data_IF_680305288237
#
_entry.id   IF_680305288237
#
_cell.length_a   1.000
_cell.length_b   1.000
_cell.length_c   1.000
_cell.angle_alpha   90.00
_cell.angle_beta   90.00
_cell.angle_gamma   90.00
#
_symmetry.space_group_name_H-M   'P 1'
#
loop_
_entity.id
_entity.type
_entity.pdbx_description
1 polymer ?
#
# COMPACT_ATOMS: atom_id res chain seq x y z
N UNK A 1 -42.71 79.92 -40.19
CA UNK A 1 -41.37 79.96 -40.36
C UNK A 1 -40.94 78.57 -39.23
N UNK A 2 -40.24 77.63 -40.12
CA UNK A 2 -39.79 76.82 -38.92
C UNK A 2 -38.54 76.98 -38.79
N UNK A 3 -38.19 76.79 -37.00
CA UNK A 3 -37.46 77.29 -36.35
C UNK A 3 -35.94 76.29 -37.04
N UNK A 4 -35.11 76.84 -36.68
CA UNK A 4 -33.70 75.81 -37.61
C UNK A 4 -33.32 75.76 -35.67
N UNK A 5 -32.90 73.70 -35.28
CA UNK A 5 -32.38 73.78 -34.53
C UNK A 5 -31.26 74.34 -34.00
N UNK A 6 -30.83 74.45 -32.32
CA UNK A 6 -29.09 74.81 -32.27
C UNK A 6 -29.03 73.70 -32.13
N UNK A 7 -27.60 73.96 -32.31
CA UNK A 7 -26.65 72.64 -32.35
C UNK A 7 -26.54 72.21 -31.14
N UNK A 8 -26.66 72.38 -29.55
CA UNK A 8 -26.78 71.99 -27.92
C UNK A 8 -28.01 71.24 -28.05
N UNK A 9 -29.45 72.05 -28.46
CA UNK A 9 -30.45 70.57 -28.59
C UNK A 9 -30.18 69.72 -29.62
N UNK A 10 -29.83 69.81 -30.40
CA UNK A 10 -29.23 68.95 -31.49
C UNK A 10 -28.48 67.35 -30.91
N UNK A 11 -27.23 68.31 -30.08
CA UNK A 11 -26.44 66.93 -29.49
C UNK A 11 -27.28 66.49 -28.23
N UNK A 12 -28.20 67.09 -27.67
CA UNK A 12 -28.77 66.58 -26.52
C UNK A 12 -29.73 65.76 -27.17
N UNK A 13 -30.24 65.73 -28.18
CA UNK A 13 -31.34 64.96 -28.75
C UNK A 13 -30.75 63.50 -29.31
N UNK A 14 -29.37 64.05 -29.62
CA UNK A 14 -28.00 63.00 -30.38
C UNK A 14 -28.37 61.19 -30.43
N UNK A 15 -28.65 61.12 -28.83
CA UNK A 15 -28.84 59.55 -28.71
C UNK A 15 -29.81 59.04 -28.81
N UNK A 16 -31.15 59.50 -28.49
CA UNK A 16 -32.13 59.30 -29.20
C UNK A 16 -32.90 58.98 -30.30
N UNK A 17 -32.33 60.09 -31.15
CA UNK A 17 -32.02 60.14 -32.58
C UNK A 17 -31.38 58.62 -33.14
N UNK A 18 -30.50 58.37 -32.66
CA UNK A 18 -29.46 56.94 -33.26
C UNK A 18 -30.46 56.01 -32.18
N UNK A 19 -30.86 55.81 -31.64
CA UNK A 19 -31.83 54.73 -30.97
C UNK A 19 -33.15 54.91 -31.94
N UNK A 20 -33.53 55.69 -32.65
CA UNK A 20 -34.91 55.94 -33.03
C UNK A 20 -35.90 56.52 -32.60
N UNK A 21 -36.04 56.71 -31.19
CA UNK A 21 -36.70 57.09 -30.13
C UNK A 21 -37.27 58.39 -30.15
N UNK A 22 -36.93 59.44 -31.47
CA UNK A 22 -37.53 60.81 -32.01
C UNK A 22 -38.37 60.62 -32.68
N UNK A 23 -39.80 61.65 -32.26
CA UNK A 23 -40.14 61.67 -33.68
C UNK A 23 -40.20 62.13 -35.08
N UNK A 24 -40.93 61.74 -35.65
CA UNK A 24 -41.02 62.07 -37.61
C UNK A 24 -40.50 63.52 -37.51
N UNK A 25 -41.30 64.26 -36.89
CA UNK A 25 -41.02 65.87 -37.05
C UNK A 25 -39.37 66.48 -36.82
N UNK A 26 -39.27 65.15 -35.31
CA UNK A 26 -37.51 66.01 -35.06
C UNK A 26 -36.79 65.16 -35.75
N UNK A 27 -36.42 64.33 -36.54
CA UNK A 27 -35.96 63.71 -37.50
C UNK A 27 -35.90 64.63 -38.48
N UNK A 28 -36.63 64.93 -39.04
CA UNK A 28 -36.60 65.68 -40.34
C UNK A 28 -35.75 66.75 -40.25
N UNK A 29 -35.83 67.75 -38.90
CA UNK A 29 -35.17 68.55 -38.13
C UNK A 29 -33.71 68.55 -38.25
N UNK A 30 -33.35 67.32 -37.49
CA UNK A 30 -32.28 66.76 -37.27
C UNK A 30 -31.44 66.71 -38.54
N UNK A 31 -31.62 65.69 -39.70
CA UNK A 31 -31.17 65.82 -40.89
C UNK A 31 -31.23 66.86 -41.65
N UNK A 32 -32.41 68.20 -41.43
CA UNK A 32 -31.71 69.64 -42.38
C UNK A 32 -30.07 70.34 -41.53
N UNK A 33 -30.61 70.17 -39.81
CA UNK A 33 -29.42 70.28 -39.35
C UNK A 33 -27.84 70.00 -39.63
N UNK A 34 -27.62 68.56 -40.26
CA UNK A 34 -26.80 68.05 -40.43
C UNK A 34 -26.23 68.31 -42.07
N UNK A 35 -27.02 68.65 -42.52
CA UNK A 35 -26.74 69.62 -43.54
C UNK A 35 -26.07 70.94 -43.96
N UNK A 36 -26.32 71.41 -42.85
CA UNK A 36 -25.53 72.65 -42.76
C UNK A 36 -24.62 72.84 -41.62
N UNK A 37 -24.35 71.87 -40.54
CA UNK A 37 -23.79 72.10 -39.70
C UNK A 37 -22.78 70.71 -40.19
N UNK A 38 -21.34 71.20 -40.39
CA UNK A 38 -20.71 69.76 -40.40
C UNK A 38 -20.15 69.38 -38.49
N UNK A 39 -20.10 70.13 -37.87
CA UNK A 39 -19.59 69.50 -36.64
C UNK A 39 -20.75 68.88 -35.73
N UNK A 40 -22.16 68.94 -36.02
CA UNK A 40 -22.92 68.38 -35.74
C UNK A 40 -23.27 66.64 -36.64
N UNK A 41 -23.48 66.37 -37.45
CA UNK A 41 -22.68 65.40 -38.65
C UNK A 41 -21.50 64.75 -38.44
N UNK A 42 -20.09 65.62 -37.72
CA UNK A 42 -19.40 64.45 -37.20
C UNK A 42 -19.23 63.85 -35.89
N UNK A 43 -20.32 64.23 -34.91
CA UNK A 43 -20.39 63.98 -33.73
C UNK A 43 -21.56 62.91 -33.98
N UNK A 44 -22.65 62.74 -35.03
CA UNK A 44 -23.74 61.83 -35.54
C UNK A 44 -22.79 60.13 -35.76
N UNK A 45 -21.69 60.92 -36.69
CA UNK A 45 -21.02 59.88 -37.23
C UNK A 45 -20.44 59.01 -36.17
N UNK A 46 -19.77 59.80 -35.46
CA UNK A 46 -18.69 58.92 -34.53
C UNK A 46 -19.92 58.21 -33.13
N UNK A 47 -21.09 58.51 -32.87
CA UNK A 47 -22.13 58.16 -32.12
C UNK A 47 -22.51 57.09 -32.98
N UNK A 48 -23.15 57.15 -34.39
CA UNK A 48 -23.74 56.06 -34.65
C UNK A 48 -22.73 54.68 -35.19
N UNK A 49 -21.37 54.69 -35.07
CA UNK A 49 -20.26 54.05 -35.69
C UNK A 49 -20.18 53.00 -33.97
N UNK A 50 -20.49 53.69 -32.49
CA UNK A 50 -19.98 53.18 -31.55
C UNK A 50 -21.75 52.77 -30.72
N UNK A 51 -22.57 53.14 -31.57
CA UNK A 51 -24.03 52.51 -31.35
C UNK A 51 -24.22 51.08 -31.76
N UNK A 52 -23.60 50.44 -32.36
CA UNK A 52 -23.52 49.29 -32.59
C UNK A 52 -22.95 48.49 -31.62
N UNK A 53 -23.29 48.55 -30.70
CA UNK A 53 -22.74 47.22 -29.75
C UNK A 53 -22.44 45.89 -30.51
N UNK A 54 -22.06 45.29 -31.01
CA UNK A 54 -21.88 44.42 -31.70
C UNK A 54 -22.18 43.09 -31.15
N UNK A 55 -23.30 42.93 -30.81
CA UNK A 55 -23.81 41.73 -30.21
C UNK A 55 -22.59 39.98 -30.93
N UNK A 56 -22.43 39.91 -31.90
CA UNK A 56 -21.43 39.23 -32.16
C UNK A 56 -19.81 39.10 -31.24
N UNK A 57 -19.33 40.50 -31.40
CA UNK A 57 -18.45 40.60 -30.52
C UNK A 57 -18.15 40.45 -28.73
N UNK A 58 -19.87 40.67 -28.25
CA UNK A 58 -20.10 40.00 -27.31
C UNK A 58 -20.29 38.65 -27.14
N UNK A 59 -20.89 38.02 -27.90
CA UNK A 59 -21.00 36.12 -27.92
C UNK A 59 -20.04 35.87 -28.20
N UNK A 60 -18.88 36.15 -29.13
CA UNK A 60 -17.35 35.96 -28.88
C UNK A 60 -16.58 35.70 -27.97
N UNK A 61 -16.80 37.27 -27.28
CA UNK A 61 -16.18 37.10 -25.80
C UNK A 61 -16.91 36.40 -24.42
N UNK A 62 -17.62 35.99 -24.68
CA UNK A 62 -18.43 35.23 -23.66
C UNK A 62 -18.32 33.80 -24.22
N UNK A 63 -17.67 33.14 -25.61
CA UNK A 63 -17.57 31.37 -25.89
C UNK A 63 -16.22 31.34 -25.47
N UNK A 64 -15.37 32.58 -26.26
CA UNK A 64 -14.31 32.19 -25.73
C UNK A 64 -13.76 32.16 -24.47
N UNK A 65 -14.33 33.08 -23.25
CA UNK A 65 -14.00 32.82 -21.71
C UNK A 65 -14.46 31.46 -21.45
N UNK A 66 -15.58 30.83 -22.01
CA UNK A 66 -16.57 29.36 -21.55
C UNK A 66 -15.14 28.25 -21.88
N UNK A 67 -14.35 28.70 -23.16
CA UNK A 67 -13.22 27.53 -23.73
C UNK A 67 -12.15 27.48 -23.23
N UNK A 68 -11.72 28.76 -22.71
CA UNK A 68 -10.77 29.25 -21.72
C UNK A 68 -11.12 28.67 -20.10
N UNK A 69 -12.31 29.10 -19.50
CA UNK A 69 -12.67 27.95 -18.66
C UNK A 69 -12.94 26.33 -18.61
N UNK A 70 -13.44 25.59 -19.79
CA UNK A 70 -13.38 24.48 -20.10
C UNK A 70 -11.54 23.83 -20.21
N UNK A 71 -10.92 24.47 -20.70
CA UNK A 71 -9.47 24.08 -20.71
C UNK A 71 -8.92 24.13 -19.70
N UNK A 72 -8.67 24.91 -18.68
CA UNK A 72 -8.12 25.28 -17.29
C UNK A 72 -8.87 24.08 -16.22
N UNK A 73 -10.37 23.64 -16.45
CA UNK A 73 -10.76 22.51 -15.70
C UNK A 73 -10.10 21.25 -16.28
N UNK A 74 -9.88 21.25 -17.58
CA UNK A 74 -9.63 20.06 -17.84
C UNK A 74 -8.08 19.93 -17.55
N UNK A 75 -7.06 20.70 -17.42
CA UNK A 75 -5.70 21.24 -17.20
C UNK A 75 -5.61 20.71 -15.46
N UNK A 76 -6.52 21.51 -14.74
CA UNK A 76 -6.97 21.11 -13.52
C UNK A 76 -7.05 19.87 -12.94
N UNK A 77 -7.78 19.41 -13.66
CA UNK A 77 -8.46 17.84 -13.51
C UNK A 77 -6.96 16.97 -13.95
N UNK A 78 -6.44 16.51 -15.29
CA UNK A 78 -5.16 16.47 -15.26
C UNK A 78 -4.02 16.84 -14.59
N UNK A 79 -3.53 17.69 -13.74
CA UNK A 79 -3.00 17.63 -12.65
C UNK A 79 -3.16 17.00 -11.56
N UNK A 80 -4.43 17.27 -11.05
CA UNK A 80 -4.73 16.04 -10.24
C UNK A 80 -4.77 15.00 -9.93
N UNK A 81 -4.88 14.41 -11.54
CA UNK A 81 -4.79 13.35 -11.75
C UNK A 81 -3.20 12.83 -11.69
N UNK A 82 -2.53 13.36 -11.79
CA UNK A 82 -0.42 13.19 -11.62
C UNK A 82 -0.51 13.78 -10.61
N UNK A 83 -0.79 14.38 -9.88
CA UNK A 83 -0.49 14.15 -8.29
C UNK A 83 -1.24 13.08 -7.52
N UNK A 84 -2.28 12.59 -7.95
CA UNK A 84 -2.64 11.37 -7.17
C UNK A 84 -1.74 10.24 -7.70
N UNK A 85 -1.44 10.22 -9.09
CA UNK A 85 -0.64 9.19 -9.47
C UNK A 85 0.99 9.19 -8.83
N UNK A 86 1.69 9.90 -8.40
CA UNK A 86 2.23 10.73 -7.84
C UNK A 86 2.51 10.09 -6.25
N UNK A 87 1.24 10.35 -5.87
CA UNK A 87 1.24 10.33 -4.23
C UNK A 87 0.85 8.34 -4.14
N UNK A 88 -0.05 7.77 -5.25
CA UNK A 88 0.05 6.57 -5.18
C UNK A 88 1.73 5.75 -5.30
N UNK A 89 2.52 6.81 -5.69
CA UNK A 89 3.51 5.54 -6.07
C UNK A 89 4.79 5.91 -4.99
N UNK A 90 4.71 7.73 -4.48
CA UNK A 90 5.15 7.37 -3.15
C UNK A 90 4.89 6.41 -2.30
N UNK A 91 3.61 6.47 -1.98
CA UNK A 91 2.93 5.75 -0.71
C UNK A 91 3.07 4.13 -1.23
N UNK A 92 2.58 3.63 -2.21
CA UNK A 92 3.06 2.50 -2.71
C UNK A 92 4.45 2.14 -2.69
N UNK A 93 5.19 2.79 -3.21
CA UNK A 93 7.17 2.62 -2.85
C UNK A 93 7.80 2.54 -1.89
N UNK A 94 6.95 3.16 -0.92
CA UNK A 94 7.41 3.12 0.38
C UNK A 94 6.72 2.10 1.24
N UNK A 95 5.79 1.95 1.04
CA UNK A 95 5.18 0.49 1.65
C UNK A 95 5.84 -0.80 0.88
N UNK A 96 6.23 -0.45 -0.39
CA UNK A 96 7.21 -2.23 -1.05
C UNK A 96 8.56 -2.00 -0.22
N UNK A 97 9.43 -1.01 -0.02
CA UNK A 97 10.26 -0.71 0.40
C UNK A 97 10.05 -1.04 1.77
N UNK A 98 9.43 -0.89 2.19
CA UNK A 98 9.12 -1.35 3.85
C UNK A 98 8.97 -3.08 4.17
N UNK A 99 7.97 -3.25 3.31
CA UNK A 99 8.06 -4.31 3.59
C UNK A 99 9.08 -5.31 2.94
N UNK A 100 9.97 -5.51 1.80
CA UNK A 100 11.34 -5.12 1.62
C UNK A 100 12.45 -5.38 2.80
N UNK A 101 12.42 -4.25 3.27
CA UNK A 101 13.79 -3.94 4.00
C UNK A 101 13.35 -4.60 5.45
N UNK A 102 12.16 -5.13 5.56
CA UNK A 102 11.96 -5.50 6.88
C UNK A 102 12.08 -7.09 6.59
N UNK A 103 11.61 -7.79 5.60
CA UNK A 103 12.45 -9.11 4.73
C UNK A 103 14.24 -9.11 5.01
N UNK A 104 14.91 -8.18 4.80
CA UNK A 104 16.11 -8.26 4.27
C UNK A 104 16.48 -8.04 5.70
N UNK A 105 16.14 -7.11 6.86
CA UNK A 105 17.08 -7.48 8.06
C UNK A 105 16.54 -8.64 8.81
N UNK A 106 15.91 -9.37 8.55
CA UNK A 106 16.15 -11.04 9.30
C UNK A 106 17.51 -11.39 9.19
N UNK A 107 17.64 -11.84 10.02
CA UNK A 107 19.03 -12.74 9.87
C UNK A 107 19.08 -13.95 11.06
N UNK A 108 19.45 -15.13 10.33
CA UNK A 108 19.43 -16.40 11.19
C UNK A 108 19.66 -16.38 12.28
N UNK A 109 19.02 -16.80 13.35
CA UNK A 109 19.99 -16.89 14.94
C UNK A 109 21.33 -18.03 14.77
N UNK A 110 22.09 -17.46 15.40
CA UNK A 110 23.10 -18.60 15.62
C UNK A 110 22.92 -20.12 16.28
N UNK A 111 23.43 -20.57 15.48
CA UNK A 111 23.42 -22.24 15.93
C UNK A 111 23.95 -22.41 17.71
N UNK A 112 24.98 -22.05 18.03
CA UNK A 112 25.34 -21.72 19.28
C UNK A 112 24.07 -21.35 20.53
N UNK A 113 23.26 -20.01 19.95
CA UNK A 113 22.10 -19.53 20.92
C UNK A 113 20.74 -20.59 21.11
N UNK A 114 21.01 -21.45 20.05
CA UNK A 114 19.97 -22.59 20.08
C UNK A 114 20.10 -24.19 20.83
N UNK A 115 19.45 -24.42 21.55
CA UNK A 115 19.12 -25.52 22.56
C UNK A 115 18.10 -26.62 22.02
N UNK A 116 18.70 -27.90 22.08
CA UNK A 116 17.59 -29.20 22.06
C UNK A 116 17.29 -29.19 22.99
N UNK A 117 16.12 -28.94 23.90
CA UNK A 117 16.05 -28.93 25.56
C UNK A 117 14.87 -30.01 25.61
N UNK A 118 14.42 -30.95 24.55
CA UNK A 118 13.90 -31.79 24.96
C UNK A 118 13.71 -32.90 23.42
N UNK A 119 14.37 -33.72 23.43
CA UNK A 119 14.24 -34.76 22.48
C UNK A 119 13.91 -36.33 22.92
N UNK A 120 12.39 -37.21 22.75
CA UNK A 120 12.19 -37.88 23.27
C UNK A 120 11.85 -38.99 22.10
N UNK A 121 11.83 -40.16 22.35
CA UNK A 121 10.81 -41.06 21.62
C UNK A 121 9.51 -41.24 21.71
N UNK A 122 8.42 -40.83 21.10
CA UNK A 122 6.98 -40.97 21.33
C UNK A 122 6.81 -42.53 21.47
N UNK A 123 6.72 -43.25 20.07
CA UNK A 123 6.64 -44.42 19.63
C UNK A 123 7.64 -44.33 18.51
N UNK A 124 7.52 -45.73 17.90
CA UNK A 124 8.38 -46.58 17.02
C UNK A 124 8.78 -45.67 15.81
N UNK A 125 7.09 -44.71 15.73
CA UNK A 125 7.20 -44.04 14.42
C UNK A 125 7.57 -42.35 14.79
N UNK A 126 7.07 -41.56 16.08
CA UNK A 126 7.00 -40.74 16.19
C UNK A 126 8.19 -40.06 17.24
N UNK A 127 8.83 -38.80 16.69
CA UNK A 127 10.12 -38.54 17.78
C UNK A 127 9.83 -37.03 17.71
N UNK A 128 9.90 -36.41 19.20
CA UNK A 128 9.55 -35.06 19.75
C UNK A 128 10.57 -33.99 19.99
N UNK A 129 10.22 -32.88 19.76
CA UNK A 129 11.78 -32.41 20.24
C UNK A 129 11.22 -30.87 20.36
N UNK A 130 12.03 -30.57 21.46
CA UNK A 130 11.89 -28.97 21.63
C UNK A 130 12.98 -28.18 21.19
N UNK A 131 13.03 -27.03 20.74
CA UNK A 131 14.25 -26.25 20.20
C UNK A 131 13.40 -24.68 20.76
N UNK A 132 14.64 -24.08 21.70
CA UNK A 132 14.67 -23.15 22.30
C UNK A 132 16.01 -22.07 21.89
N UNK A 133 15.36 -20.95 22.20
CA UNK A 133 17.14 -19.64 21.58
C UNK A 133 16.81 -19.22 23.09
N UNK A 134 18.43 -19.07 23.30
CA UNK A 134 18.61 -17.79 24.26
C UNK A 134 18.75 -16.55 23.55
N UNK A 135 18.15 -16.09 23.19
CA UNK A 135 18.34 -14.70 22.82
C UNK A 135 18.18 -13.95 23.73
N UNK A 136 18.56 -12.20 23.73
CA UNK A 136 17.90 -11.47 24.58
C UNK A 136 16.68 -10.79 23.71
N UNK A 137 16.97 -11.09 22.53
CA UNK A 137 15.84 -10.70 21.76
C UNK A 137 14.59 -11.29 21.07
N UNK A 138 13.58 -11.08 20.48
CA UNK A 138 12.15 -11.53 19.53
C UNK A 138 12.66 -12.54 18.45
N UNK A 139 12.57 -13.86 18.72
CA UNK A 139 12.39 -14.29 17.20
C UNK A 139 11.43 -13.83 16.39
N UNK A 140 11.25 -13.37 15.53
CA UNK A 140 10.72 -12.98 14.38
C UNK A 140 9.66 -14.14 13.53
N UNK A 141 10.34 -14.90 13.32
CA UNK A 141 9.58 -15.62 12.25
C UNK A 141 10.50 -17.38 12.81
N UNK A 142 9.82 -18.37 12.16
CA UNK A 142 10.47 -19.86 11.99
C UNK A 142 10.01 -19.97 10.52
N UNK A 143 11.12 -20.74 10.01
CA UNK A 143 10.88 -21.19 8.65
C UNK A 143 11.88 -22.39 8.87
N UNK A 144 10.99 -23.55 8.01
CA UNK A 144 11.99 -24.79 7.94
C UNK A 144 11.87 -25.29 6.37
N UNK A 145 12.62 -25.69 5.36
CA UNK A 145 12.45 -26.43 4.10
C UNK A 145 13.29 -27.20 4.00
N UNK A 146 13.40 -27.99 2.76
CA UNK A 146 14.31 -28.67 2.31
C UNK A 146 15.47 -28.25 2.30
N UNK A 147 16.69 -28.72 2.80
CA UNK A 147 17.88 -28.40 3.17
C UNK A 147 19.39 -29.31 2.54
N UNK A 148 20.05 -28.50 1.73
CA UNK A 148 20.96 -29.32 1.14
C UNK A 148 22.53 -29.86 2.21
N UNK A 149 21.82 -30.81 2.40
CA UNK A 149 23.08 -31.95 3.89
C UNK A 149 23.85 -32.40 2.95
N UNK A 150 25.19 -32.23 3.07
CA UNK A 150 26.36 -32.87 2.82
C UNK A 150 26.45 -33.87 1.26
N UNK A 151 26.65 -32.92 0.07
CA UNK A 151 27.53 -33.21 -1.47
C UNK A 151 25.74 -34.02 -1.64
N UNK A 152 24.98 -33.34 -1.74
CA UNK A 152 23.49 -33.40 -2.30
C UNK A 152 22.30 -34.62 -1.91
N UNK A 153 22.61 -34.95 -0.27
CA UNK A 153 21.30 -35.02 0.66
C UNK A 153 20.37 -34.05 0.30
N UNK A 154 19.10 -34.39 0.38
CA UNK A 154 17.79 -33.24 1.18
C UNK A 154 17.82 -33.71 2.75
N UNK A 155 17.59 -32.80 3.36
CA UNK A 155 16.81 -33.22 5.14
C UNK A 155 16.41 -32.08 5.19
N UNK A 156 15.78 -31.61 6.46
CA UNK A 156 14.82 -30.49 6.76
C UNK A 156 15.59 -29.75 7.95
N UNK A 157 15.78 -28.63 7.10
CA UNK A 157 16.89 -27.28 7.65
C UNK A 157 15.74 -26.58 8.58
N UNK A 158 15.69 -26.16 9.91
CA UNK A 158 15.10 -25.34 10.64
C UNK A 158 15.88 -23.87 11.14
N UNK A 159 15.53 -22.98 10.61
CA UNK A 159 15.81 -21.22 11.29
C UNK A 159 15.12 -20.64 11.88
N UNK A 160 15.51 -19.90 12.89
CA UNK A 160 14.66 -18.93 13.95
C UNK A 160 15.64 -17.91 13.09
N UNK A 161 14.22 -16.67 12.48
CA UNK A 161 14.64 -15.59 11.98
C UNK A 161 14.49 -14.22 13.04
N UNK A 162 15.42 -13.27 13.14
CA UNK A 162 15.94 -12.55 14.55
C UNK A 162 15.95 -11.61 13.37
N UNK A 163 14.95 -10.28 13.42
CA UNK A 163 15.50 -9.27 13.75
C UNK A 163 16.55 -8.22 13.82
N UNK A 164 17.24 -7.46 12.69
CA UNK A 164 18.07 -6.70 13.06
C UNK A 164 18.23 -5.88 14.43
N UNK A 165 16.99 -5.06 13.83
CA UNK A 165 16.20 -3.77 14.71
C UNK A 165 15.69 -4.72 15.63
N UNK A 166 16.25 -5.47 16.74
CA UNK A 166 14.81 -6.86 17.40
C UNK A 166 14.15 -5.63 18.44
N UNK A 167 13.42 -5.96 19.05
CA UNK A 167 12.53 -5.99 19.95
C UNK A 167 13.20 -6.52 21.72
N UNK A 168 14.02 -6.14 22.65
CA UNK A 168 14.39 -6.62 23.66
C UNK A 168 13.17 -7.19 24.21
N UNK A 169 13.52 -8.29 25.08
CA UNK A 169 12.93 -9.30 25.50
C UNK A 169 12.82 -9.26 27.38
N UNK A 170 13.31 -8.28 27.73
CA UNK A 170 13.75 -8.10 29.27
C UNK A 170 12.58 -6.93 29.78
N UNK A 171 11.69 -6.65 29.25
CA UNK A 171 10.12 -6.21 29.61
C UNK A 171 9.21 -7.07 29.37
N UNK A 172 9.59 -8.34 28.68
CA UNK A 172 8.18 -9.59 29.02
C UNK A 172 8.43 -10.05 30.45
N UNK A 173 7.14 -10.41 30.26
CA UNK A 173 7.14 -12.01 31.10
C UNK A 173 7.74 -13.16 30.95
N UNK A 174 8.13 -14.31 32.01
CA UNK A 174 9.03 -15.31 31.47
C UNK A 174 7.51 -16.16 30.63
N UNK A 175 6.41 -16.02 30.75
CA UNK A 175 5.69 -17.09 29.62
C UNK A 175 5.73 -15.91 28.37
N UNK A 176 5.82 -14.67 28.18
CA UNK A 176 5.80 -14.39 26.62
C UNK A 176 7.34 -14.41 26.33
N UNK A 177 7.99 -14.60 27.06
CA UNK A 177 9.65 -15.49 26.49
C UNK A 177 9.59 -16.50 26.38
N UNK A 178 9.03 -17.68 27.29
CA UNK A 178 9.06 -19.53 26.36
C UNK A 178 8.10 -18.92 25.04
N UNK A 179 7.23 -18.22 24.63
CA UNK A 179 6.66 -17.91 23.43
C UNK A 179 6.78 -17.69 22.11
N UNK A 180 8.28 -16.72 22.55
CA UNK A 180 8.64 -15.82 21.62
C UNK A 180 10.27 -16.70 21.17
N UNK A 181 10.79 -17.46 21.79
CA UNK A 181 12.36 -18.27 21.94
C UNK A 181 11.97 -19.74 22.00
N UNK A 182 10.21 -20.33 22.30
CA UNK A 182 10.95 -21.74 22.29
C UNK A 182 9.54 -22.19 20.75
N UNK A 183 10.13 -23.68 20.38
CA UNK A 183 8.98 -24.22 19.48
C UNK A 183 9.42 -25.97 19.54
N UNK A 184 8.09 -26.37 19.53
CA UNK A 184 8.06 -27.78 19.56
C UNK A 184 7.65 -28.74 18.28
N UNK A 185 8.08 -29.92 18.15
CA UNK A 185 7.67 -30.12 16.79
C UNK A 185 8.09 -32.07 17.25
N UNK A 186 6.98 -32.55 16.25
CA UNK A 186 6.83 -33.77 16.47
C UNK A 186 7.32 -34.29 14.82
N UNK A 187 8.17 -35.41 14.76
CA UNK A 187 8.69 -36.16 13.14
C UNK A 187 7.89 -37.27 12.87
N UNK A 188 7.08 -37.51 12.22
CA UNK A 188 6.22 -38.64 11.52
C UNK A 188 7.29 -39.50 10.59
N UNK A 189 7.88 -40.11 11.15
CA UNK A 189 9.01 -41.21 10.21
C UNK A 189 8.49 -41.85 9.17
N UNK A 190 7.30 -42.33 9.11
CA UNK A 190 7.13 -43.43 8.02
C UNK A 190 6.54 -42.39 6.81
N UNK A 191 6.18 -41.09 7.46
CA UNK A 191 5.05 -40.26 6.51
C UNK A 191 6.12 -39.18 6.10
N UNK A 192 7.58 -39.05 6.48
CA UNK A 192 8.16 -38.31 6.48
C UNK A 192 7.87 -37.00 6.86
N UNK A 193 6.93 -36.55 7.80
CA UNK A 193 6.57 -35.35 8.06
C UNK A 193 7.20 -34.28 9.39
N UNK A 194 7.51 -33.49 9.23
CA UNK A 194 7.72 -32.47 10.26
C UNK A 194 6.22 -31.64 10.98
N UNK A 195 5.83 -31.65 11.87
CA UNK A 195 4.64 -31.18 12.28
C UNK A 195 4.91 -30.08 13.53
N UNK A 196 4.52 -28.99 13.62
CA UNK A 196 4.31 -28.05 15.12
C UNK A 196 3.35 -28.66 15.77
N UNK A 197 3.53 -28.71 17.02
CA UNK A 197 2.90 -29.28 17.77
C UNK A 197 3.09 -28.37 18.96
N UNK A 198 4.11 -26.74 18.95
CA UNK A 198 4.30 -26.13 20.30
C UNK A 198 2.81 -25.58 20.67
N UNK A 199 1.89 -24.62 20.03
CA UNK A 199 0.97 -24.16 20.90
C UNK A 199 0.23 -25.24 21.41
N UNK A 200 -0.03 -26.82 20.96
CA UNK A 200 -0.58 -27.49 21.62
C UNK A 200 -0.14 -27.91 23.04
N UNK A 201 1.57 -28.42 22.85
CA UNK A 201 1.75 -28.44 24.18
C UNK A 201 1.78 -27.40 25.08
N UNK A 202 1.56 -26.02 24.74
CA UNK A 202 1.56 -24.93 25.81
C UNK A 202 0.19 -25.21 26.41
N UNK A 203 -0.67 -25.52 25.60
CA UNK A 203 -2.29 -25.18 25.76
C UNK A 203 -2.91 -26.35 27.10
N UNK A 204 -1.78 -27.78 27.36
CA UNK A 204 -2.27 -28.71 28.14
C UNK A 204 -0.82 -28.91 29.01
N UNK A 205 -1.00 -29.20 30.24
CA UNK A 205 -0.39 -29.50 31.45
C UNK A 205 -0.51 -31.07 31.61
N UNK A 206 0.98 -31.29 31.54
CA UNK A 206 1.00 -33.05 32.13
C UNK A 206 1.03 -33.68 30.98
N UNK A 207 1.17 -33.34 29.36
CA UNK A 207 0.68 -33.78 28.34
C UNK A 207 1.51 -35.41 28.20
N UNK A 208 0.47 -36.62 28.17
CA UNK A 208 0.62 -37.79 27.49
C UNK A 208 2.14 -37.98 25.87
N UNK A 209 2.49 -39.22 25.82
CA UNK A 209 3.35 -39.39 24.47
C UNK A 209 1.68 -39.23 23.82
N UNK A 210 0.70 -39.80 23.99
CA UNK A 210 -0.44 -40.38 23.37
C UNK A 210 -1.22 -39.26 22.68
N UNK A 211 -1.46 -38.86 23.46
CA UNK A 211 -1.70 -36.97 23.28
C UNK A 211 -1.13 -36.49 22.10
N UNK A 212 -0.32 -36.35 22.49
CA UNK A 212 0.77 -35.35 21.39
C UNK A 212 1.14 -36.38 20.05
N UNK A 213 0.62 -37.40 20.24
CA UNK A 213 0.64 -38.87 18.97
C UNK A 213 -0.64 -38.29 18.33
N UNK A 214 -1.91 -37.81 19.09
CA UNK A 214 -3.17 -37.79 18.23
C UNK A 214 -3.21 -36.86 18.11
N UNK A 215 -2.51 -35.73 18.55
CA UNK A 215 -2.63 -34.45 17.52
C UNK A 215 -2.18 -34.53 16.59
N UNK A 216 -1.02 -34.35 16.65
CA UNK A 216 0.10 -34.51 15.44
C UNK A 216 -0.43 -35.40 13.93
N UNK A 217 -1.50 -36.72 14.33
CA UNK A 217 -2.15 -37.34 13.53
C UNK A 217 -3.47 -36.52 12.80
N UNK A 218 -4.01 -36.22 13.80
CA UNK A 218 -5.56 -35.47 13.27
C UNK A 218 -4.88 -34.44 12.60
N UNK A 219 -3.59 -33.58 12.73
CA UNK A 219 -3.64 -32.13 12.32
C UNK A 219 -3.21 -32.76 11.13
N UNK A 220 -2.20 -34.16 10.86
CA UNK A 220 -1.76 -34.21 9.53
C UNK A 220 -3.16 -34.53 8.46
N UNK A 221 -4.42 -35.10 9.36
CA UNK A 221 -5.42 -35.26 7.79
C UNK A 221 -6.29 -33.63 7.86
N UNK A 222 -5.71 -32.61 8.49
CA UNK A 222 -6.46 -31.48 7.71
C UNK A 222 -5.89 -30.30 7.27
N UNK A 223 -6.78 -30.18 6.28
CA UNK A 223 -6.22 -29.41 4.89
C UNK A 223 -5.95 -28.06 5.25
N UNK A 224 -5.27 -27.58 5.80
CA UNK A 224 -5.35 -25.76 5.84
C UNK A 224 -4.16 -25.28 7.02
N UNK A 225 -3.51 -26.27 7.78
CA UNK A 225 -2.32 -25.43 8.72
C UNK A 225 -1.39 -26.02 9.52
N UNK A 226 -0.80 -26.86 8.53
CA UNK A 226 0.80 -27.45 8.52
C UNK A 226 1.38 -27.43 7.12
N UNK A 227 2.95 -26.59 7.66
CA UNK A 227 3.77 -26.49 7.09
C UNK A 227 4.51 -27.76 6.88
N UNK A 228 4.18 -28.82 6.37
CA UNK A 228 4.47 -30.04 6.22
C UNK A 228 5.97 -30.10 5.42
N UNK A 229 6.49 -30.53 5.66
CA UNK A 229 7.87 -30.68 5.22
C UNK A 229 8.42 -32.15 5.37
N UNK A 230 8.71 -32.50 3.95
CA UNK A 230 9.18 -33.53 3.64
C UNK A 230 10.48 -34.02 4.25
N UNK A 231 10.48 -34.68 5.83
CA UNK A 231 11.80 -35.27 6.17
C UNK A 231 12.37 -35.83 5.63
N UNK A 232 13.89 -35.86 5.15
CA UNK A 232 14.61 -37.30 4.73
C UNK A 232 15.37 -37.76 6.61
N UNK A 233 16.03 -38.85 6.14
CA UNK A 233 16.96 -39.48 7.60
C UNK A 233 17.34 -38.10 8.60
N UNK A 234 17.51 -36.83 8.92
CA UNK A 234 18.48 -35.91 9.02
C UNK A 234 17.50 -34.73 9.42
N UNK A 235 17.60 -34.29 10.45
CA UNK A 235 17.00 -32.77 10.66
C UNK A 235 18.42 -31.83 11.41
N UNK A 236 18.49 -31.01 10.79
CA UNK A 236 19.40 -29.88 11.67
C UNK A 236 18.58 -28.53 11.24
N UNK A 237 19.20 -27.84 12.75
CA UNK A 237 19.13 -26.40 12.74
C UNK A 237 20.40 -25.56 11.91
N UNK A 238 19.94 -24.40 10.97
CA UNK A 238 20.73 -23.87 10.49
C UNK A 238 20.64 -22.17 11.02
N UNK A 239 22.10 -21.94 11.35
CA UNK A 239 22.47 -20.82 11.54
C UNK A 239 22.69 -19.73 10.78
N UNK A 240 23.91 -19.18 10.94
CA UNK A 240 24.48 -17.63 10.41
C UNK A 240 24.99 -18.05 8.91
N UNK A 241 25.01 -19.47 8.32
CA UNK A 241 25.36 -20.13 7.10
C UNK A 241 25.57 -21.31 7.23
N UNK A 242 25.90 -22.01 6.13
CA UNK A 242 25.70 -23.93 6.09
C UNK A 242 26.67 -24.47 6.91
N UNK A 243 27.96 -24.03 7.60
CA UNK A 243 28.66 -24.47 8.10
C UNK A 243 28.46 -24.14 9.96
N UNK A 244 27.61 -23.13 10.16
CA UNK A 244 26.88 -23.16 11.60
C UNK A 244 25.38 -23.92 11.60
N UNK A 245 25.69 -25.40 12.11
CA UNK A 245 24.72 -26.04 12.07
C UNK A 245 24.81 -26.82 13.30
N UNK A 246 23.53 -27.14 13.63
CA UNK A 246 23.16 -28.16 14.83
C UNK A 246 22.19 -28.95 15.01
N UNK A 247 22.83 -30.43 14.65
CA UNK A 247 21.94 -31.56 13.94
C UNK A 247 21.23 -31.71 15.09
N UNK A 248 19.81 -31.94 15.45
CA UNK A 248 18.35 -32.03 15.88
C UNK A 248 18.50 -33.52 16.25
N UNK A 249 18.44 -34.36 14.69
CA UNK A 249 18.04 -35.52 14.81
C UNK A 249 18.27 -36.44 13.58
N UNK A 250 18.62 -37.51 13.59
CA UNK A 250 18.67 -38.53 12.31
C UNK A 250 18.07 -40.09 12.57
N UNK A 251 17.98 -40.65 11.83
CA UNK A 251 17.57 -41.93 11.49
C UNK A 251 18.17 -42.97 12.52
N UNK A 252 18.14 -43.86 13.26
CA UNK A 252 18.52 -44.95 13.46
C UNK A 252 19.34 -43.95 15.25
N UNK A 253 18.97 -42.78 15.86
CA UNK A 253 19.58 -42.55 16.69
C UNK A 253 18.63 -42.45 17.77
N UNK A 254 19.50 -43.30 18.87
CA UNK A 254 19.20 -43.77 20.17
C UNK A 254 18.64 -42.83 21.38
N UNK A 255 16.91 -42.49 21.13
CA UNK A 255 16.72 -41.46 21.98
C UNK A 255 16.03 -42.49 23.34
N UNK A 256 15.90 -41.04 24.12
CA UNK A 256 14.66 -41.37 25.70
C UNK A 256 13.70 -41.62 25.39
N UNK A 257 12.46 -42.53 25.79
CA UNK A 257 11.13 -42.70 25.80
C UNK A 257 10.79 -41.11 26.83
N UNK A 258 9.40 -40.77 25.71
CA UNK A 258 8.70 -39.66 26.46
C UNK A 258 8.31 -39.89 27.76
N UNK A 259 8.97 -39.11 29.02
CA UNK A 259 8.26 -39.14 30.40
C UNK A 259 6.55 -38.78 30.38
N UNK A 260 6.23 -39.77 30.91
CA UNK A 260 4.92 -40.15 31.13
C UNK A 260 4.30 -39.59 32.48
#
# INVERSE_FOLDING_TARGET
MREDLNCEIVKDLLPNYIEGLTSEYTNEAMKRHFETCESCKEAYELLSVNGTEDESLQKKNIYEAKELKYYMKKVRLRNLFLGVIFACLVLGGSYLLYDNLVNICNYNEPSENVEVTELYQLNDNYVYFNLRSKSEYLISAMTFGPGKIDKGYVGTEIHFLRPVIGKKLSKLSEEEKELNLGAGFVIDIENKKLIDVGSFIRANDNITAEEIINYAENKTTEKGNIDIVNSDSKIYYIGRNDDDKLLIWEEGMKLPKYPN
#
